data_IF_620562846233
#
_entry.id   IF_620562846233
#
_cell.length_a   1.000
_cell.length_b   1.000
_cell.length_c   1.000
_cell.angle_alpha   90.00
_cell.angle_beta   90.00
_cell.angle_gamma   90.00
#
_symmetry.space_group_name_H-M   'P 1'
#
loop_
_entity.id
_entity.type
_entity.pdbx_description
1 polymer ?
#
# COMPACT_ATOMS: atom_id res chain seq x y z
N UNK A 1 -4.14 -2.48 -28.17
CA UNK A 1 -2.79 -2.27 -27.32
C UNK A 1 -3.86 -1.36 -25.84
N UNK A 2 -4.08 -2.12 -24.95
CA UNK A 2 -4.84 -1.42 -23.38
C UNK A 2 -3.54 -0.27 -23.52
N UNK A 3 -3.25 1.01 -23.49
CA UNK A 3 -2.69 1.57 -22.84
C UNK A 3 -2.16 1.26 -21.30
N UNK A 4 -1.38 1.57 -20.73
CA UNK A 4 -1.21 1.12 -18.89
C UNK A 4 -1.87 2.29 -18.58
N UNK A 5 -2.61 2.27 -17.44
CA UNK A 5 -3.45 3.07 -16.30
C UNK A 5 -2.76 3.47 -15.90
N UNK A 6 -1.96 4.90 -15.48
CA UNK A 6 -0.88 5.34 -14.28
C UNK A 6 -1.86 5.57 -12.95
N UNK A 7 -1.31 5.04 -12.01
CA UNK A 7 -1.86 5.66 -10.83
C UNK A 7 -0.96 6.24 -9.62
N UNK A 8 -1.70 7.43 -9.25
CA UNK A 8 -0.62 8.06 -8.22
C UNK A 8 -1.55 7.34 -6.70
N UNK A 9 -0.83 6.81 -5.97
CA UNK A 9 -1.30 6.16 -4.63
C UNK A 9 -0.61 7.39 -3.40
N UNK A 10 -1.39 7.24 -2.62
CA UNK A 10 -1.40 8.66 -1.22
C UNK A 10 -1.31 8.04 0.11
N UNK A 11 -0.36 7.55 0.41
CA UNK A 11 -0.39 6.61 1.64
C UNK A 11 -0.92 7.40 2.95
N UNK A 12 -1.82 6.98 3.89
CA UNK A 12 -2.37 7.42 5.09
C UNK A 12 -1.57 7.11 6.42
N UNK A 13 -2.34 8.22 7.49
CA UNK A 13 -1.57 7.47 8.50
C UNK A 13 -1.20 6.43 8.87
N UNK A 14 0.24 6.52 10.08
CA UNK A 14 0.51 5.38 10.52
C UNK A 14 1.02 5.64 12.28
N UNK A 15 0.19 5.73 13.06
CA UNK A 15 0.17 5.86 14.39
C UNK A 15 -0.57 7.91 13.94
N UNK A 16 0.67 8.52 14.36
CA UNK A 16 0.04 10.04 14.11
C UNK A 16 0.95 10.70 12.97
N UNK A 17 2.01 9.87 12.06
CA UNK A 17 2.47 10.33 10.94
C UNK A 17 2.16 10.05 9.76
N UNK A 18 2.52 10.60 9.06
CA UNK A 18 2.70 10.10 6.64
C UNK A 18 4.01 9.10 6.91
N UNK A 19 4.60 8.50 7.00
CA UNK A 19 5.76 8.42 6.93
C UNK A 19 5.88 8.08 5.73
N UNK A 20 5.56 7.27 4.60
CA UNK A 20 5.53 7.06 2.92
C UNK A 20 4.73 8.49 2.06
N UNK A 21 6.01 8.42 1.61
CA UNK A 21 5.72 9.14 0.18
C UNK A 21 4.62 9.26 -0.44
N UNK A 22 4.03 9.54 -1.14
CA UNK A 22 3.40 9.40 -2.70
C UNK A 22 4.33 8.98 -3.42
N UNK A 23 3.31 7.91 -4.41
CA UNK A 23 4.39 7.10 -5.68
C UNK A 23 3.03 7.10 -6.74
N UNK A 24 3.66 7.20 -7.83
CA UNK A 24 2.76 7.39 -9.19
C UNK A 24 3.60 5.63 -9.70
N UNK A 25 2.86 4.70 -10.17
CA UNK A 25 3.34 3.41 -10.93
C UNK A 25 2.00 3.20 -11.46
N UNK A 26 2.57 2.46 -13.37
CA UNK A 26 1.45 1.68 -14.03
C UNK A 26 0.73 0.74 -13.54
N UNK A 27 -0.33 0.35 -14.12
CA UNK A 27 -1.04 -0.87 -13.31
C UNK A 27 -1.07 -1.46 -14.94
N UNK A 28 -0.33 -2.43 -15.16
CA UNK A 28 -0.46 -3.67 -16.25
C UNK A 28 -0.64 -4.59 -15.58
N UNK A 29 -0.60 -5.33 -14.16
CA UNK A 29 -0.70 -6.44 -13.48
C UNK A 29 -1.40 -6.30 -12.28
N UNK A 30 -2.60 -6.51 -11.57
CA UNK A 30 -2.85 -6.12 -9.92
C UNK A 30 -1.77 -6.95 -9.46
N UNK A 31 -1.23 -8.20 -9.38
CA UNK A 31 -0.10 -8.33 -8.54
C UNK A 31 0.98 -7.93 -8.31
N UNK A 32 1.44 -7.62 -9.74
CA UNK A 32 3.14 -6.42 -9.71
C UNK A 32 2.57 -5.35 -9.03
N UNK A 33 1.64 -4.52 -9.73
CA UNK A 33 1.35 -3.54 -8.55
C UNK A 33 0.96 -3.62 -7.10
N UNK A 34 0.46 -4.00 -6.55
CA UNK A 34 0.54 -4.80 -5.09
C UNK A 34 1.85 -4.46 -4.40
N UNK A 35 2.76 -5.25 -5.38
CA UNK A 35 3.78 -5.87 -4.84
C UNK A 35 5.39 -4.64 -4.70
N UNK A 36 4.80 -3.73 -5.88
CA UNK A 36 5.44 -2.29 -6.61
C UNK A 36 4.95 -1.41 -5.15
N UNK A 37 3.77 -1.42 -5.01
CA UNK A 37 3.48 -0.05 -3.74
C UNK A 37 3.85 -0.87 -2.57
N UNK A 38 3.82 -2.44 -1.90
CA UNK A 38 4.80 -2.68 -1.20
C UNK A 38 6.12 -2.67 -1.14
N UNK A 39 6.81 -2.75 -1.73
CA UNK A 39 8.15 -2.33 -1.73
C UNK A 39 8.42 -1.04 -1.55
N UNK A 40 7.92 0.02 -2.30
CA UNK A 40 8.00 1.48 -2.01
C UNK A 40 7.56 1.68 -0.16
N UNK A 41 6.55 1.01 0.29
CA UNK A 41 5.99 1.68 1.17
C UNK A 41 6.83 0.75 2.19
N UNK A 42 7.39 -0.58 2.54
CA UNK A 42 7.76 -1.02 3.60
C UNK A 42 8.97 -0.33 3.80
N UNK A 43 9.95 0.14 3.54
CA UNK A 43 11.08 0.59 3.57
C UNK A 43 10.89 1.78 4.83
N UNK A 44 9.94 2.64 4.79
CA UNK A 44 9.35 3.95 5.72
C UNK A 44 8.46 3.53 6.55
N UNK A 45 7.92 2.40 6.28
CA UNK A 45 6.85 1.55 7.60
C UNK A 45 7.31 1.09 8.95
N UNK A 46 8.44 -0.05 8.00
CA UNK A 46 9.26 -0.92 9.11
C UNK A 46 9.87 0.44 10.49
N UNK A 47 10.59 1.43 9.86
CA UNK A 47 11.06 1.88 11.28
C UNK A 47 10.04 2.91 12.59
N UNK A 48 8.97 2.93 11.85
CA UNK A 48 7.42 3.64 12.23
C UNK A 48 7.05 2.22 13.08
N UNK A 49 6.54 1.18 12.79
CA UNK A 49 5.57 -0.05 13.43
C UNK A 49 6.87 -0.78 14.23
N UNK A 50 8.47 -0.67 14.09
CA UNK A 50 9.26 -0.71 15.16
C UNK A 50 9.24 0.09 16.56
N UNK A 51 8.63 1.30 16.45
CA UNK A 51 8.86 2.34 17.34
C UNK A 51 7.18 2.40 17.79
N UNK A 52 6.68 1.71 17.11
CA UNK A 52 5.20 1.33 17.99
C UNK A 52 5.23 -0.07 18.56
N UNK A 53 6.58 -0.62 18.42
CA UNK A 53 6.55 -2.21 19.05
C UNK A 53 5.38 -3.14 18.38
N UNK A 54 5.78 -2.64 16.95
CA UNK A 54 4.88 -3.74 16.45
C UNK A 54 5.99 -3.92 15.03
N UNK A 55 6.99 -4.79 14.97
CA UNK A 55 7.86 -4.56 13.40
C UNK A 55 7.49 -6.00 12.95
N UNK A 56 6.59 -6.91 13.43
CA UNK A 56 6.09 -7.96 13.08
C UNK A 56 5.29 -7.04 11.97
N UNK A 57 4.46 -6.35 11.97
CA UNK A 57 3.41 -5.83 10.81
C UNK A 57 4.24 -4.95 9.52
N UNK A 58 5.33 -5.11 9.44
CA UNK A 58 6.36 -5.05 8.71
C UNK A 58 6.12 -6.32 7.17
N UNK A 59 6.02 -6.91 7.93
CA UNK A 59 5.92 -8.46 7.00
C UNK A 59 4.54 -8.60 6.53
N UNK A 60 4.14 -7.16 5.70
CA UNK A 60 2.37 -6.90 4.97
C UNK A 60 2.76 -6.94 4.16
N UNK A 61 1.19 -7.24 2.93
CA UNK A 61 1.45 -6.86 2.06
C UNK A 61 0.09 -5.19 1.40
N UNK A 62 0.20 -5.31 0.43
CA UNK A 62 -0.76 -4.36 -0.59
C UNK A 62 -2.23 -4.99 -0.84
N UNK A 63 -3.16 -4.25 -0.53
CA UNK A 63 -4.64 -5.18 -0.98
C UNK A 63 -5.40 -3.78 -1.87
N UNK A 64 -5.93 -4.00 -2.80
CA UNK A 64 -6.98 -3.06 -3.38
C UNK A 64 -8.02 -3.52 -2.82
N UNK A 65 -8.77 -2.74 -2.71
CA UNK A 65 -10.73 -2.82 -2.00
C UNK A 65 -11.15 -3.04 -3.29
N UNK A 66 -11.52 -4.51 -3.37
CA UNK A 66 -12.43 -5.07 -4.72
C UNK A 66 -13.52 -4.18 -4.35
N UNK A 67 -14.10 -3.77 -4.00
CA UNK A 67 -15.76 -2.92 -4.54
C UNK A 67 -15.71 -1.19 -4.35
N UNK A 68 -13.82 -0.97 -4.22
CA UNK A 68 -13.44 0.56 -4.61
C UNK A 68 -11.96 0.22 -4.94
N UNK A 69 -11.92 0.16 -5.98
CA UNK A 69 -10.84 0.28 -6.68
C UNK A 69 -9.88 1.59 -6.47
N UNK A 70 -10.34 2.59 -6.05
CA UNK A 70 -9.84 4.04 -5.84
C UNK A 70 -9.05 3.76 -4.40
N UNK A 71 -9.08 2.88 -3.77
CA UNK A 71 -9.14 2.57 -2.49
C UNK A 71 -8.34 1.38 -2.46
N UNK A 72 -7.02 1.30 -1.17
CA UNK A 72 -6.05 -0.01 -1.13
C UNK A 72 -5.84 0.14 0.63
N UNK A 73 -5.22 -0.81 1.00
CA UNK A 73 -4.83 -1.24 2.17
C UNK A 73 -3.60 -2.04 2.90
N UNK A 74 -2.87 -1.72 3.54
CA UNK A 74 -1.50 -2.66 3.90
C UNK A 74 -2.53 -3.98 5.17
N UNK A 75 -2.09 -4.69 4.78
CA UNK A 75 -3.04 -6.03 5.62
C UNK A 75 -1.50 -6.70 5.63
N UNK A 76 -1.46 -6.56 7.43
CA UNK A 76 -0.29 -8.08 8.11
C UNK A 76 -1.53 -9.34 8.42
N UNK A 77 -0.67 -10.74 8.56
CA UNK A 77 -1.68 -12.08 8.97
C UNK A 77 -0.71 -12.54 9.15
N UNK A 78 -0.84 -13.18 9.92
CA UNK A 78 -0.46 -14.27 11.23
C UNK A 78 -1.28 -15.69 10.70
N UNK A 79 -0.72 -16.56 9.78
CA UNK A 79 -1.95 -17.76 9.81
C UNK A 79 -1.51 -18.74 10.85
N UNK A 80 -0.39 -18.48 11.87
CA UNK A 80 -0.18 -19.15 13.21
C UNK A 80 -1.26 -19.13 14.37
N UNK A 81 -1.01 -17.48 14.73
CA UNK A 81 -1.74 -17.28 15.40
C UNK A 81 -3.62 -16.86 15.41
N UNK A 82 -3.59 -17.04 14.04
CA UNK A 82 -5.46 -16.71 12.74
C UNK A 82 -5.24 -15.59 13.77
N UNK A 83 -4.40 -14.42 13.65
CA UNK A 83 -4.41 -12.79 13.50
C UNK A 83 -4.59 -12.01 12.12
N UNK A 84 -5.15 -10.90 11.88
CA UNK A 84 -4.65 -9.85 10.95
C UNK A 84 -5.00 -8.37 11.60
N UNK A 85 -3.94 -7.78 10.53
CA UNK A 85 -4.43 -5.86 11.44
C UNK A 85 -4.26 -5.51 9.69
N UNK A 86 -5.45 -4.54 9.76
CA UNK A 86 -5.05 -3.52 8.54
C UNK A 86 -4.65 -2.23 8.97
N UNK A 87 -3.45 -1.70 8.56
CA UNK A 87 -2.89 -0.35 8.69
C UNK A 87 -2.53 0.15 7.53
N UNK A 88 -2.52 1.72 7.61
CA UNK A 88 -1.62 2.36 6.47
C UNK A 88 -2.74 2.49 5.42
N UNK A 89 -4.37 3.03 5.40
CA UNK A 89 -5.23 3.12 4.60
C UNK A 89 -4.50 3.79 3.00
N UNK A 90 -4.48 3.50 1.77
CA UNK A 90 -3.77 4.14 0.40
C UNK A 90 -5.17 4.73 -0.16
N UNK A 91 -5.17 5.77 -0.69
CA UNK A 91 -6.21 6.20 -1.47
C UNK A 91 -5.45 6.54 -3.46
N UNK A 92 -5.55 5.79 -4.39
CA UNK A 92 -5.59 5.34 -5.51
C UNK A 92 -6.40 6.51 -6.51
N UNK A 93 -5.41 7.39 -7.29
CA UNK A 93 -5.98 8.11 -8.38
C UNK A 93 -5.11 8.09 -9.51
N UNK A 94 -6.54 7.78 -10.80
CA UNK A 94 -5.65 7.58 -11.64
C UNK A 94 -5.11 9.20 -12.58
N UNK A 95 -4.59 8.82 -13.26
CA UNK A 95 -3.35 9.90 -13.88
C UNK A 95 -3.69 9.87 -15.11
N UNK A 96 -4.26 11.05 -15.72
CA UNK A 96 -4.76 11.05 -16.87
C UNK A 96 -2.92 10.97 -17.70
N UNK A 97 -3.13 10.23 -19.05
CA UNK A 97 -1.98 10.43 -19.66
C UNK A 97 -1.54 11.62 -20.22
N UNK A 98 -0.65 12.21 -19.97
CA UNK A 98 -0.20 13.63 -20.27
C UNK A 98 -1.08 13.54 -22.08
N UNK A 99 -1.34 15.26 -22.20
CA UNK A 99 -1.73 15.26 -23.58
C UNK A 99 -0.62 15.11 -24.56
#
# INVERSE_FOLDING_TARGET
>A
MTQPTIYRIEFGKVGETYPVPSITLEHTDPNQFARAVAAHAIPYLTPVLTALGRPELADCFFRVDPNDPTYGDFLWVDLIGNKGAQFCPARITAVAPAP
#
